data_IF_803350861773
#
_entry.id   IF_803350861773
#
_cell.length_a   1.000
_cell.length_b   1.000
_cell.length_c   1.000
_cell.angle_alpha   90.00
_cell.angle_beta   90.00
_cell.angle_gamma   90.00
#
_symmetry.space_group_name_H-M   'P 1'
#
loop_
_entity.id
_entity.type
_entity.pdbx_description
1 polymer ?
#
# COMPACT_ATOMS: atom_id res chain seq x y z
N UNK A 1 2.06 11.75 -21.71
CA UNK A 1 2.19 11.42 -20.77
C UNK A 1 2.41 9.67 -20.84
N UNK A 2 3.34 9.08 -20.29
CA UNK A 2 3.93 7.48 -20.54
C UNK A 2 3.12 6.96 -20.27
N UNK A 3 2.27 6.66 -19.28
CA UNK A 3 0.84 5.87 -18.90
C UNK A 3 -0.17 5.60 -20.18
N UNK A 4 -0.13 6.65 -20.70
CA UNK A 4 -0.87 6.69 -22.10
C UNK A 4 -0.62 6.14 -23.20
N UNK A 5 0.50 6.23 -23.26
CA UNK A 5 1.18 5.63 -24.51
C UNK A 5 1.42 3.86 -24.18
N UNK A 6 1.43 3.36 -23.13
CA UNK A 6 1.00 1.85 -22.94
C UNK A 6 -0.34 1.92 -22.65
N UNK A 7 -1.21 1.97 -23.23
CA UNK A 7 -2.62 1.89 -22.84
C UNK A 7 -3.25 2.26 -21.46
N UNK A 8 -2.92 2.82 -20.77
CA UNK A 8 -3.02 3.05 -19.12
C UNK A 8 -4.27 4.27 -19.20
N UNK A 9 -5.66 4.20 -19.29
CA UNK A 9 -6.50 5.35 -19.07
C UNK A 9 -6.25 6.48 -18.12
N UNK A 10 -6.34 7.43 -18.22
CA UNK A 10 -5.68 8.71 -16.93
C UNK A 10 -6.84 9.66 -17.00
N UNK A 11 -7.98 9.29 -17.69
CA UNK A 11 -9.26 10.10 -16.97
C UNK A 11 -9.40 10.62 -15.19
N UNK A 12 -9.19 9.94 -15.00
CA UNK A 12 -9.40 9.70 -13.57
C UNK A 12 -8.30 10.12 -12.47
N UNK A 13 -7.21 10.86 -12.96
CA UNK A 13 -6.23 11.16 -12.75
C UNK A 13 -6.24 12.66 -12.16
N UNK A 14 -6.45 12.38 -10.96
CA UNK A 14 -6.59 14.22 -10.38
C UNK A 14 -4.88 14.92 -10.41
N UNK A 15 -4.67 16.22 -10.56
CA UNK A 15 -3.65 16.84 -10.55
C UNK A 15 -3.76 18.15 -9.71
N UNK A 16 -2.81 17.80 -8.55
CA UNK A 16 -3.04 18.91 -6.99
C UNK A 16 -2.16 19.27 -6.43
N UNK A 17 -1.96 20.08 -5.53
CA UNK A 17 -0.73 20.32 -5.10
C UNK A 17 0.78 20.73 -5.45
N UNK A 18 2.12 21.22 -4.98
CA UNK A 18 2.72 22.08 -5.11
C UNK A 18 3.84 21.10 -6.33
N UNK A 19 3.98 19.78 -6.04
CA UNK A 19 5.21 18.57 -6.13
C UNK A 19 4.25 17.80 -6.66
N UNK A 20 5.40 16.77 -7.56
CA UNK A 20 4.88 15.08 -7.52
C UNK A 20 6.12 15.19 -6.55
N UNK A 21 5.59 13.66 -6.10
CA UNK A 21 6.66 13.12 -5.22
C UNK A 21 7.79 12.31 -5.84
N UNK A 22 8.73 12.27 -5.85
CA UNK A 22 9.67 11.13 -6.15
C UNK A 22 10.64 10.48 -5.60
N UNK A 23 11.31 9.97 -5.83
CA UNK A 23 12.43 8.98 -5.05
C UNK A 23 13.66 8.88 -5.89
N UNK A 24 14.79 8.35 -5.59
CA UNK A 24 16.31 8.24 -6.07
C UNK A 24 16.69 6.90 -5.84
N UNK A 25 17.28 6.50 -6.85
CA UNK A 25 17.63 4.66 -6.66
C UNK A 25 19.34 5.36 -7.16
N UNK A 26 19.95 4.79 -5.83
CA UNK A 26 21.33 4.61 -6.20
C UNK A 26 21.01 2.88 -6.20
N UNK A 27 21.83 2.81 -7.79
CA UNK A 27 22.30 1.10 -8.09
C UNK A 27 23.39 1.18 -7.24
N UNK A 28 23.63 -0.63 -6.96
CA UNK A 28 24.58 -1.18 -6.37
C UNK A 28 25.30 -1.53 -7.10
N UNK A 29 26.91 -1.92 -6.73
CA UNK A 29 27.31 -2.50 -7.09
C UNK A 29 28.55 -3.49 -6.79
N UNK A 30 28.91 -4.34 -7.56
CA UNK A 30 29.06 -5.68 -6.79
C UNK A 30 28.83 -6.09 -5.54
N UNK A 31 29.54 -5.95 -4.19
CA UNK A 31 29.00 -6.19 -2.67
C UNK A 31 28.31 -5.29 -2.66
N UNK A 32 28.14 -4.10 -2.83
CA UNK A 32 26.93 -3.27 -2.77
C UNK A 32 25.56 -3.05 -2.84
N UNK A 33 24.79 -3.01 -2.07
CA UNK A 33 23.48 -2.98 -1.91
C UNK A 33 22.48 -1.95 -2.64
N UNK A 34 21.44 -1.90 -3.44
CA UNK A 34 21.06 -0.51 -4.08
C UNK A 34 20.48 -0.11 -2.98
N UNK A 35 20.10 1.49 -3.13
CA UNK A 35 19.49 2.46 -1.90
C UNK A 35 18.34 3.14 -2.81
N UNK A 36 17.51 3.43 -1.69
CA UNK A 36 16.46 4.37 -2.63
C UNK A 36 16.30 5.08 -1.38
N UNK A 37 16.40 6.89 -1.77
CA UNK A 37 16.26 7.78 -1.03
C UNK A 37 14.29 8.01 -1.41
N UNK A 38 13.64 8.59 -0.37
CA UNK A 38 12.31 8.90 -0.87
C UNK A 38 12.34 10.42 -0.45
N UNK A 39 11.73 10.99 -1.30
CA UNK A 39 11.33 12.67 -1.44
C UNK A 39 9.97 12.84 -1.65
N UNK A 40 8.96 12.42 -0.59
CA UNK A 40 7.84 12.27 -0.61
C UNK A 40 6.68 13.61 0.13
N UNK A 41 7.72 14.19 1.05
CA UNK A 41 6.87 15.07 1.70
C UNK A 41 6.53 16.73 1.11
N UNK A 42 5.70 17.08 1.25
CA UNK A 42 4.88 18.45 0.42
C UNK A 42 4.41 17.63 -0.74
N UNK A 43 4.35 16.05 -0.93
CA UNK A 43 3.83 15.95 -2.63
C UNK A 43 2.32 16.15 -2.52
N UNK A 44 1.68 16.27 -3.81
CA UNK A 44 0.31 16.37 -3.93
C UNK A 44 -0.71 14.94 -3.37
N UNK A 45 0.53 13.77 -3.43
CA UNK A 45 0.03 12.22 -2.51
C UNK A 45 -0.48 12.68 -1.45
N UNK A 46 0.74 13.08 -0.53
CA UNK A 46 1.26 13.42 0.47
C UNK A 46 0.04 14.50 1.17
N UNK A 47 -0.54 15.15 0.78
CA UNK A 47 -1.21 16.03 1.06
C UNK A 47 -2.73 16.03 0.53
N UNK A 48 -3.02 14.73 0.15
CA UNK A 48 -4.22 14.19 -0.56
C UNK A 48 -5.35 13.94 0.89
N UNK A 49 -6.74 14.38 0.79
CA UNK A 49 -7.53 14.52 1.32
C UNK A 49 -8.91 13.72 1.15
N UNK A 50 -10.03 12.99 1.98
CA UNK A 50 -11.06 12.23 1.58
C UNK A 50 -11.65 13.66 1.17
N UNK A 51 -12.40 13.08 0.38
CA UNK A 51 -13.62 13.92 -0.93
C UNK A 51 -12.67 14.66 -1.90
N UNK A 52 -11.54 14.58 -2.31
CA UNK A 52 -10.82 14.91 -3.51
C UNK A 52 -11.44 13.80 -4.67
N UNK A 53 -11.33 12.80 -4.07
CA UNK A 53 -11.64 12.00 -5.45
C UNK A 53 -13.27 11.61 -5.47
N UNK A 54 -13.74 11.95 -6.85
CA UNK A 54 -15.00 11.40 -7.75
C UNK A 54 -15.20 10.34 -7.37
N UNK A 55 -14.95 9.10 -6.84
CA UNK A 55 -15.15 7.75 -6.53
C UNK A 55 -16.63 7.31 -7.42
N UNK A 56 -17.78 7.75 -7.12
CA UNK A 56 -18.73 7.57 -7.66
C UNK A 56 -18.39 7.38 -9.67
N UNK A 57 -17.79 8.66 -10.20
CA UNK A 57 -17.48 8.60 -11.15
C UNK A 57 -16.01 7.64 -11.66
N UNK A 58 -14.86 7.44 -10.57
CA UNK A 58 -13.76 6.25 -11.11
C UNK A 58 -14.31 5.34 -10.67
N UNK A 59 -15.69 4.96 -10.24
CA UNK A 59 -15.57 3.42 -10.23
C UNK A 59 -16.89 3.05 -10.81
N UNK A 60 -17.32 4.15 -12.01
CA UNK A 60 -18.43 3.77 -12.45
C UNK A 60 -18.26 2.44 -13.88
N UNK A 61 -18.83 1.42 -14.00
CA UNK A 61 -18.03 0.06 -14.88
C UNK A 61 -17.34 -0.29 -14.28
N UNK A 62 -16.38 -0.23 -12.97
CA UNK A 62 -15.32 -1.36 -12.10
C UNK A 62 -15.44 -2.10 -11.73
N UNK A 63 -15.17 -3.34 -12.67
CA UNK A 63 -15.07 -4.60 -11.69
C UNK A 63 -14.32 -4.97 -10.64
N UNK A 64 -12.75 -3.98 -10.65
CA UNK A 64 -11.91 -4.47 -9.66
C UNK A 64 -11.07 -3.60 -9.46
N UNK A 65 -10.97 -3.19 -8.36
CA UNK A 65 -10.04 -2.24 -7.50
C UNK A 65 -8.92 -2.73 -6.89
N UNK A 66 -7.47 -2.14 -7.51
CA UNK A 66 -6.28 -2.94 -6.57
C UNK A 66 -5.92 -1.67 -6.23
N UNK A 67 -5.40 -1.84 -4.92
CA UNK A 67 -4.46 -0.68 -4.38
C UNK A 67 -3.21 -1.24 -3.37
N UNK A 68 -2.15 -0.43 -3.13
CA UNK A 68 -1.01 -0.83 -2.83
C UNK A 68 -1.12 -0.46 -1.48
N UNK A 69 -0.05 -1.03 -0.26
CA UNK A 69 0.07 -0.45 0.80
C UNK A 69 0.98 0.40 1.25
N UNK A 70 1.57 1.08 0.09
CA UNK A 70 2.59 2.90 -0.51
C UNK A 70 1.72 3.57 0.07
N UNK A 71 0.18 3.15 -0.61
CA UNK A 71 -0.86 4.36 -0.36
C UNK A 71 -1.20 5.10 1.14
N UNK A 72 -1.72 4.15 2.11
CA UNK A 72 -1.62 4.64 3.14
C UNK A 72 -0.44 4.54 4.48
N UNK A 73 0.70 4.52 4.00
CA UNK A 73 1.99 4.72 4.71
C UNK A 73 2.65 6.18 4.27
N UNK A 74 2.12 6.89 3.42
CA UNK A 74 2.55 7.96 3.06
C UNK A 74 2.46 9.01 4.24
N UNK A 75 1.09 8.68 4.21
CA UNK A 75 0.25 10.00 5.26
C UNK A 75 -1.20 9.48 6.08
N UNK A 76 -1.36 10.88 7.06
CA UNK A 76 -2.50 9.87 7.54
C UNK A 76 -3.95 10.21 6.35
N UNK A 77 -3.92 11.27 5.87
CA UNK A 77 -4.84 11.85 4.71
C UNK A 77 -5.03 10.65 3.47
N UNK A 78 -3.57 10.15 3.39
CA UNK A 78 -3.69 9.48 2.24
C UNK A 78 -3.69 7.55 2.64
N UNK A 79 -4.15 7.84 4.10
CA UNK A 79 -5.17 6.49 4.69
C UNK A 79 -6.65 6.70 4.66
N UNK A 80 -6.79 8.08 4.91
CA UNK A 80 -7.83 8.12 4.91
C UNK A 80 -8.54 7.90 3.84
N UNK A 81 -8.19 8.72 2.15
CA UNK A 81 -8.60 8.24 1.11
C UNK A 81 -8.62 7.20 0.93
N UNK A 82 -7.68 5.90 1.13
CA UNK A 82 -7.55 4.33 1.52
C UNK A 82 -9.01 3.87 1.38
N UNK A 83 -9.11 4.40 2.92
CA UNK A 83 -10.07 3.57 3.35
C UNK A 83 -11.63 4.25 3.08
N UNK A 84 -11.64 5.12 2.68
CA UNK A 84 -13.10 6.20 1.53
C UNK A 84 -13.04 4.99 0.69
N UNK A 85 -12.06 4.87 -0.55
CA UNK A 85 -11.98 4.38 -1.69
C UNK A 85 -12.63 2.66 -1.23
N UNK A 86 -11.71 2.04 -0.36
CA UNK A 86 -12.35 0.34 -0.21
C UNK A 86 -13.62 0.48 0.36
N UNK A 87 -13.93 1.15 1.15
CA UNK A 87 -15.55 1.46 1.79
C UNK A 87 -16.43 1.64 0.55
N UNK A 88 -16.36 2.16 -0.49
CA UNK A 88 -17.08 2.99 -1.94
C UNK A 88 -16.95 1.65 -2.38
N UNK A 89 -15.91 1.25 -3.00
CA UNK A 89 -15.88 -0.22 -3.60
C UNK A 89 -16.75 -1.19 -3.49
N UNK A 90 -16.41 -1.69 -1.63
CA UNK A 90 -17.11 -2.98 -1.19
C UNK A 90 -18.69 -2.43 -1.28
N UNK A 91 -19.06 -1.14 -1.20
CA UNK A 91 -20.37 -0.77 -1.38
C UNK A 91 -21.18 -1.07 -2.81
N UNK A 92 -20.23 -0.90 -3.79
CA UNK A 92 -20.56 -1.36 -5.15
C UNK A 92 -20.25 -2.53 -5.66
N UNK A 93 -19.92 -3.36 -4.34
CA UNK A 93 -19.49 -5.05 -4.64
C UNK A 93 -18.70 -5.24 -5.88
N UNK A 94 -17.34 -4.12 -6.04
CA UNK A 94 -16.30 -4.35 -7.13
C UNK A 94 -15.17 -5.14 -5.65
N UNK A 95 -14.61 -6.22 -6.30
CA UNK A 95 -13.70 -7.09 -6.12
C UNK A 95 -12.22 -6.00 -5.46
N UNK A 96 -12.14 -6.51 -4.29
CA UNK A 96 -10.98 -5.76 -3.53
C UNK A 96 -9.50 -6.27 -3.79
N UNK A 97 -8.84 -5.64 -4.19
CA UNK A 97 -7.17 -6.51 -4.06
C UNK A 97 -5.90 -5.57 -3.35
N UNK A 98 -5.42 -5.80 -2.94
CA UNK A 98 -4.31 -4.94 -2.62
C UNK A 98 -2.59 -5.64 -1.93
N UNK A 99 -1.75 -5.39 -2.56
CA UNK A 99 -0.39 -5.82 -2.13
C UNK A 99 -0.04 -5.00 -1.08
N UNK A 100 0.45 -5.72 -0.41
CA UNK A 100 0.53 -5.42 1.43
C UNK A 100 2.00 -4.47 1.31
N UNK A 101 3.19 -4.70 0.56
CA UNK A 101 4.05 -3.69 0.43
C UNK A 101 4.56 -2.87 1.24
N UNK A 102 4.89 -3.57 2.57
CA UNK A 102 5.79 -2.87 3.37
C UNK A 102 6.57 -2.02 3.03
N UNK A 103 6.49 -0.69 3.77
CA UNK A 103 8.35 0.29 3.68
C UNK A 103 8.64 0.89 5.31
N UNK A 104 9.16 0.27 5.53
CA UNK A 104 9.55 0.75 7.00
C UNK A 104 9.82 2.38 6.77
N UNK A 105 10.74 3.08 5.54
CA UNK A 105 10.80 4.24 5.56
C UNK A 105 9.77 4.90 5.42
N UNK A 106 8.28 4.89 5.30
CA UNK A 106 7.33 5.95 4.95
C UNK A 106 6.35 5.65 5.66
N UNK A 107 5.98 4.84 7.17
CA UNK A 107 5.26 4.72 8.16
C UNK A 107 6.06 6.19 8.92
N UNK A 108 6.11 7.79 8.61
CA UNK A 108 6.40 7.98 10.01
C UNK A 108 5.84 9.37 10.30
N UNK A 109 4.03 9.17 10.09
CA UNK A 109 3.67 10.03 10.51
C UNK A 109 2.66 9.16 12.14
N UNK A 110 2.92 8.12 12.44
CA UNK A 110 2.31 7.02 13.16
C UNK A 110 3.30 6.11 13.70
N UNK A 111 2.90 5.40 14.76
CA UNK A 111 3.51 4.56 16.01
C UNK A 111 2.87 2.61 15.01
N UNK A 112 3.61 2.07 15.46
CA UNK A 112 3.25 0.45 15.09
C UNK A 112 2.23 0.46 15.57
N UNK A 113 1.33 0.26 16.27
CA UNK A 113 -0.07 0.38 16.87
C UNK A 113 -1.34 1.03 16.16
N UNK A 114 -0.70 2.13 16.21
CA UNK A 114 -1.29 2.71 15.18
C UNK A 114 -1.73 2.37 13.02
N UNK A 115 -0.61 2.02 12.58
CA UNK A 115 -0.15 1.12 11.60
C UNK A 115 -1.02 0.12 10.96
N UNK A 116 -1.03 -0.85 12.12
CA UNK A 116 -1.51 -2.11 12.63
C UNK A 116 -3.05 -1.70 12.36
N UNK A 117 -3.49 -1.10 13.32
CA UNK A 117 -4.83 -0.91 13.11
C UNK A 117 -5.47 0.10 11.61
N UNK A 118 -4.76 0.78 11.61
CA UNK A 118 -5.10 1.60 9.71
C UNK A 118 -4.60 0.38 9.04
N UNK A 119 -4.24 -0.34 8.84
CA UNK A 119 -3.55 -1.67 8.05
C UNK A 119 -4.70 -2.34 8.21
N UNK A 120 -5.16 -3.11 9.61
CA UNK A 120 -6.28 -3.91 8.94
C UNK A 120 -7.26 -3.83 9.17
N UNK A 121 -8.24 -2.37 9.33
CA UNK A 121 -9.27 -1.95 8.51
C UNK A 121 -9.73 -1.63 7.30
N UNK A 122 -8.52 -1.07 6.56
CA UNK A 122 -8.22 -1.00 5.01
C UNK A 122 -8.27 -2.32 4.75
N UNK A 123 -7.43 -3.52 4.92
CA UNK A 123 -7.95 -4.59 4.34
C UNK A 123 -9.05 -5.66 4.99
N UNK A 124 -9.43 -5.28 5.89
CA UNK A 124 -10.77 -6.03 6.61
C UNK A 124 -11.92 -6.00 4.99
N UNK A 125 -11.56 -4.74 3.86
CA UNK A 125 -12.37 -4.89 2.23
C UNK A 125 -12.06 -5.49 1.63
N UNK A 126 -10.81 -5.98 1.75
CA UNK A 126 -10.27 -6.59 0.77
C UNK A 126 -10.60 -8.14 0.65
N UNK A 127 -10.82 -8.44 -0.91
CA UNK A 127 -11.21 -9.71 -1.08
C UNK A 127 -9.78 -10.34 -1.38
N UNK A 128 -8.90 -9.93 -2.00
CA UNK A 128 -7.67 -10.83 -1.74
C UNK A 128 -6.40 -9.73 -1.42
N UNK A 129 -5.74 -10.51 -0.53
CA UNK A 129 -4.56 -9.70 -0.14
C UNK A 129 -3.02 -10.03 -0.74
N UNK A 130 -2.02 -9.58 -1.11
CA UNK A 130 -0.88 -10.41 -1.27
C UNK A 130 0.43 -9.63 -0.74
N UNK A 131 1.44 -10.49 0.08
CA UNK A 131 1.93 -9.76 0.69
C UNK A 131 3.33 -11.40 1.00
N UNK A 132 4.30 -11.04 1.67
CA UNK A 132 4.87 -11.99 2.04
C UNK A 132 5.10 -11.86 3.66
N UNK A 133 6.00 -12.73 4.61
CA UNK A 133 5.86 -12.65 6.29
C UNK A 133 6.53 -11.86 6.78
N UNK A 134 7.34 -10.82 6.04
CA UNK A 134 7.63 -9.52 6.81
C UNK A 134 6.19 -8.10 6.40
N UNK A 135 5.47 -8.69 5.66
CA UNK A 135 3.93 -7.55 5.27
C UNK A 135 3.39 -7.89 6.38
N UNK A 136 3.40 -9.73 6.76
CA UNK A 136 2.03 -9.84 7.59
C UNK A 136 2.44 -9.73 9.04
N UNK A 137 3.97 -10.39 9.39
CA UNK A 137 4.63 -9.29 10.57
C UNK A 137 4.15 -7.97 10.97
N UNK A 138 4.66 -6.92 10.50
CA UNK A 138 4.57 -5.49 10.16
C UNK A 138 3.51 -5.40 10.53
N UNK A 139 2.64 -5.58 9.16
CA UNK A 139 0.72 -4.63 9.21
C UNK A 139 0.16 -5.15 10.24
N UNK A 140 0.47 -6.58 10.47
CA UNK A 140 -0.94 -7.30 11.70
C UNK A 140 -0.22 -8.15 13.28
N UNK A 141 1.26 -8.00 12.83
CA UNK A 141 1.74 -8.51 14.37
C UNK A 141 1.27 -10.02 14.27
N UNK A 142 1.22 -10.42 12.83
CA UNK A 142 1.28 -12.31 12.60
C UNK A 142 2.70 -12.70 12.53
N UNK A 143 2.98 -13.38 13.62
CA UNK A 143 4.20 -14.31 13.87
C UNK A 143 4.18 -15.63 13.54
N UNK A 144 4.60 -16.52 12.78
CA UNK A 144 4.61 -18.31 12.53
C UNK A 144 4.77 -18.32 13.75
N UNK A 145 4.13 -19.38 14.70
CA UNK A 145 4.20 -20.26 15.72
C UNK A 145 5.71 -21.03 15.68
N UNK A 146 6.93 -20.45 16.64
CA UNK A 146 7.95 -21.36 16.90
C UNK A 146 9.30 -21.25 15.89
N UNK A 147 9.07 -20.12 14.72
CA UNK A 147 10.04 -19.39 14.04
C UNK A 147 10.35 -18.16 14.07
N UNK A 148 11.61 -18.04 14.15
CA UNK A 148 12.36 -16.97 14.06
C UNK A 148 12.70 -16.25 12.57
N UNK A 149 12.12 -15.40 11.92
CA UNK A 149 11.88 -15.57 10.47
C UNK A 149 13.40 -14.51 10.20
N UNK A 150 13.77 -13.82 11.12
CA UNK A 150 15.66 -13.21 11.11
C UNK A 150 16.45 -14.14 11.24
N UNK A 151 16.12 -15.59 11.34
CA UNK A 151 16.99 -16.77 11.54
C UNK A 151 16.72 -17.79 10.59
N UNK A 152 15.64 -17.80 9.94
CA UNK A 152 14.97 -18.93 9.33
C UNK A 152 14.95 -18.93 8.08
N UNK A 153 15.23 -17.49 7.12
CA UNK A 153 14.55 -16.46 6.10
C UNK A 153 14.35 -17.58 4.91
N UNK A 154 14.84 -18.67 4.71
CA UNK A 154 14.51 -19.56 3.50
C UNK A 154 14.12 -20.92 3.62
N UNK A 155 14.08 -21.21 5.02
CA UNK A 155 13.55 -22.44 5.28
C UNK A 155 12.26 -22.49 5.70
N UNK A 156 11.57 -21.53 6.07
CA UNK A 156 10.11 -21.06 6.33
C UNK A 156 9.13 -21.36 5.06
N UNK A 157 8.13 -23.22 5.20
CA UNK A 157 7.61 -23.74 4.54
C UNK A 157 6.03 -22.36 4.39
N UNK A 158 5.07 -22.44 2.99
CA UNK A 158 4.34 -21.50 3.24
C UNK A 158 3.34 -21.86 4.43
N UNK A 159 3.25 -22.99 4.41
CA UNK A 159 2.33 -23.78 4.95
C UNK A 159 2.07 -23.57 6.76
N UNK A 160 3.58 -22.91 7.69
CA UNK A 160 3.65 -21.99 8.97
C UNK A 160 2.42 -21.04 8.88
N UNK A 161 2.20 -20.46 7.76
CA UNK A 161 1.39 -18.79 7.56
C UNK A 161 -0.12 -18.84 7.34
N UNK A 162 -0.57 -20.35 6.34
CA UNK A 162 -1.84 -20.58 6.28
C UNK A 162 -2.56 -20.92 7.77
N UNK A 163 -1.54 -21.50 9.17
CA UNK A 163 -2.46 -21.50 9.99
C UNK A 163 -3.30 -20.78 10.88
N UNK A 164 -2.70 -19.45 10.54
CA UNK A 164 -2.76 -18.06 11.52
C UNK A 164 -4.12 -17.56 10.55
N UNK A 165 -5.13 -18.22 9.37
CA UNK A 165 -5.64 -17.30 8.44
C UNK A 165 -7.05 -17.92 9.57
#
# INVERSE_FOLDING_TARGET
MEMRKRGVETEFMIYGGDRLGIYFLETGAVSRGSKVVYDRAHSAMSEIQTGMIDWDKAFDGVEWFHWTGITPAISQGAADVCLEAVKIASAKGITISTDLNYRAKLWKYCDDAHREKIMTEITSYCDIILGNEEDAEKHFGIHPEGLDVHKHGHDIKAEAFLSVC
#
